data_IF_509171597204
#
_entry.id   IF_509171597204
#
_cell.length_a   1.000
_cell.length_b   1.000
_cell.length_c   1.000
_cell.angle_alpha   90.00
_cell.angle_beta   90.00
_cell.angle_gamma   90.00
#
_symmetry.space_group_name_H-M   'P 1'
#
loop_
_entity.id
_entity.type
_entity.pdbx_description
1 polymer ?
#
# COMPACT_ATOMS: atom_id res chain seq x y z
N UNK A 1 40.17 -6.37 -22.92
CA UNK A 1 39.12 -7.42 -22.90
C UNK A 1 37.93 -6.32 -22.57
N UNK A 2 36.79 -6.21 -23.49
CA UNK A 2 35.74 -5.69 -23.59
C UNK A 2 34.81 -6.62 -22.53
N UNK A 3 34.86 -6.16 -21.21
CA UNK A 3 33.37 -6.35 -20.30
C UNK A 3 32.38 -7.11 -20.65
N UNK A 4 31.59 -7.81 -21.17
CA UNK A 4 30.41 -7.64 -21.23
C UNK A 4 29.40 -6.77 -21.08
N UNK A 5 28.39 -5.84 -21.76
CA UNK A 5 27.41 -5.29 -21.71
C UNK A 5 26.65 -5.54 -20.58
N UNK A 6 26.22 -4.89 -19.00
CA UNK A 6 25.68 -5.34 -18.31
C UNK A 6 24.34 -6.03 -18.56
N UNK A 7 24.06 -7.36 -18.60
CA UNK A 7 22.95 -8.29 -18.86
C UNK A 7 21.39 -7.55 -18.54
N UNK A 8 21.50 -6.21 -17.81
CA UNK A 8 20.17 -5.37 -17.00
C UNK A 8 20.71 -4.52 -16.69
N UNK A 9 19.00 -3.71 -17.16
CA UNK A 9 19.44 -2.34 -17.33
C UNK A 9 18.93 -1.40 -15.54
N UNK A 10 18.89 -2.61 -14.68
CA UNK A 10 18.82 -2.45 -13.28
C UNK A 10 19.68 -1.47 -12.38
N UNK A 11 20.49 -1.44 -12.90
CA UNK A 11 22.41 -0.64 -12.31
C UNK A 11 23.19 -0.90 -13.39
N UNK A 12 24.05 0.51 -12.80
CA UNK A 12 25.45 0.19 -13.60
C UNK A 12 26.37 0.52 -12.55
N UNK A 13 27.70 0.38 -12.48
CA UNK A 13 28.86 0.01 -11.32
C UNK A 13 29.59 1.45 -11.81
N UNK A 14 29.46 2.35 -11.13
CA UNK A 14 30.25 3.31 -10.32
C UNK A 14 32.09 3.43 -11.06
N UNK A 15 32.81 4.35 -11.49
CA UNK A 15 34.50 4.19 -11.30
C UNK A 15 34.90 4.10 -10.06
N UNK A 16 34.12 3.71 -8.97
CA UNK A 16 34.57 2.78 -8.32
C UNK A 16 34.41 1.51 -7.89
N UNK A 17 33.08 0.96 -8.77
CA UNK A 17 33.23 -0.23 -8.70
C UNK A 17 31.81 -0.89 -7.93
N UNK A 18 31.26 0.64 -7.36
CA UNK A 18 30.21 0.24 -6.31
C UNK A 18 28.92 0.54 -7.11
N UNK A 19 27.54 -0.57 -6.94
CA UNK A 19 26.45 -0.47 -7.65
C UNK A 19 25.84 0.70 -8.12
N UNK A 20 25.17 1.64 -8.98
CA UNK A 20 24.74 2.89 -8.47
C UNK A 20 23.28 2.53 -9.82
N UNK A 21 22.28 2.79 -9.25
CA UNK A 21 20.57 2.57 -9.37
C UNK A 21 20.10 3.75 -10.66
N UNK A 22 20.01 3.77 -11.42
CA UNK A 22 19.68 5.09 -12.34
C UNK A 22 18.15 5.64 -11.71
N UNK A 23 18.15 6.48 -11.97
CA UNK A 23 17.25 7.32 -11.91
C UNK A 23 15.24 6.86 -12.41
N UNK A 24 15.36 6.41 -13.20
CA UNK A 24 14.41 5.54 -14.14
C UNK A 24 13.95 4.14 -12.62
N UNK A 25 14.95 3.53 -12.53
CA UNK A 25 14.59 2.48 -11.52
C UNK A 25 13.96 3.22 -9.91
N UNK A 26 15.30 3.90 -9.45
CA UNK A 26 14.58 4.71 -8.05
C UNK A 26 15.72 6.03 -8.04
N UNK A 27 14.75 6.60 -6.99
CA UNK A 27 15.40 8.17 -6.86
C UNK A 27 16.82 8.20 -5.60
N UNK A 28 17.34 6.91 -5.10
CA UNK A 28 18.66 7.13 -3.97
C UNK A 28 19.37 5.68 -5.45
N UNK A 29 20.55 6.77 -5.79
CA UNK A 29 21.63 6.24 -6.56
C UNK A 29 22.16 5.21 -5.75
N UNK A 30 22.45 5.44 -4.55
CA UNK A 30 23.46 4.40 -3.40
C UNK A 30 22.28 2.96 -2.73
N UNK A 31 21.25 3.32 -3.03
CA UNK A 31 20.20 1.91 -2.60
C UNK A 31 20.55 1.24 -2.05
N UNK A 32 21.07 0.14 -3.12
CA UNK A 32 21.99 -0.82 -2.60
C UNK A 32 23.42 -1.24 -1.76
N UNK A 33 23.20 0.32 -0.81
CA UNK A 33 24.73 0.60 -0.54
C UNK A 33 24.35 0.62 1.44
N UNK A 34 22.97 1.11 1.02
CA UNK A 34 22.22 1.75 2.55
C UNK A 34 21.58 0.07 3.00
N UNK A 35 21.57 0.27 4.83
CA UNK A 35 20.80 -0.42 5.23
C UNK A 35 19.20 -0.50 5.24
N UNK A 36 18.78 -1.64 5.84
CA UNK A 36 17.53 -1.44 5.74
C UNK A 36 16.76 -0.07 6.45
N UNK A 37 17.31 0.37 7.79
CA UNK A 37 16.83 1.27 8.78
C UNK A 37 16.99 2.43 8.02
N UNK A 38 18.20 2.80 7.07
CA UNK A 38 18.68 3.92 6.72
C UNK A 38 17.60 4.32 5.61
N UNK A 39 17.01 2.87 4.62
CA UNK A 39 16.01 3.11 3.86
C UNK A 39 15.14 3.84 4.56
N UNK A 40 14.45 3.27 5.62
CA UNK A 40 13.15 3.42 6.11
C UNK A 40 12.99 4.85 6.77
N UNK A 41 14.11 5.26 7.61
CA UNK A 41 14.46 6.38 7.74
C UNK A 41 14.54 7.80 6.37
N UNK A 42 15.00 7.32 5.47
CA UNK A 42 15.62 8.37 4.71
C UNK A 42 13.70 8.14 4.05
N UNK A 43 13.05 7.72 3.82
CA UNK A 43 11.59 7.32 2.88
C UNK A 43 10.40 8.32 4.74
N UNK A 44 10.79 7.60 4.96
CA UNK A 44 10.12 8.76 6.72
C UNK A 44 10.09 10.12 6.20
N UNK A 45 11.60 10.63 6.11
CA UNK A 45 11.98 12.46 5.97
C UNK A 45 11.43 13.08 4.95
N UNK A 46 11.54 11.97 3.16
CA UNK A 46 11.13 12.47 2.08
C UNK A 46 9.89 12.76 2.13
N UNK A 47 8.80 11.65 2.71
CA UNK A 47 7.25 12.17 2.91
C UNK A 47 7.21 13.29 3.89
N UNK A 48 7.92 13.48 4.91
CA UNK A 48 7.59 14.58 5.91
C UNK A 48 7.83 16.20 5.00
N UNK A 49 8.91 15.62 4.67
CA UNK A 49 9.38 17.03 3.19
C UNK A 49 8.25 17.47 2.40
N UNK A 50 8.02 16.13 1.54
CA UNK A 50 6.83 16.37 0.43
C UNK A 50 5.48 17.11 0.86
N UNK A 51 5.00 16.33 2.08
CA UNK A 51 3.92 16.61 2.51
C UNK A 51 3.85 18.28 3.31
N UNK A 52 4.86 18.69 4.25
CA UNK A 52 5.51 20.20 4.31
C UNK A 52 5.26 21.15 3.27
N UNK A 53 6.30 20.33 2.20
CA UNK A 53 5.85 21.61 0.59
C UNK A 53 4.77 21.55 0.66
N UNK A 54 4.00 21.06 0.36
CA UNK A 54 2.02 20.83 0.09
C UNK A 54 1.11 21.99 0.65
N UNK A 55 1.61 21.52 2.15
CA UNK A 55 0.87 22.91 2.81
C UNK A 55 1.85 24.03 2.83
N UNK A 56 3.12 24.22 2.83
CA UNK A 56 3.63 25.49 2.51
C UNK A 56 3.14 26.16 1.39
N UNK A 57 2.38 25.39 -0.09
CA UNK A 57 2.16 25.93 -0.95
C UNK A 57 0.59 26.19 -1.01
N UNK A 58 -0.06 25.69 0.15
CA UNK A 58 -1.33 26.10 0.93
C UNK A 58 -1.18 27.92 1.19
N UNK A 59 -0.12 28.47 1.40
CA UNK A 59 0.14 29.51 1.80
C UNK A 59 0.00 30.47 0.94
N UNK A 60 -0.01 30.24 -0.61
CA UNK A 60 0.33 31.04 -1.72
C UNK A 60 -0.84 31.35 -2.09
N UNK A 61 -1.24 32.37 -2.48
CA UNK A 61 -2.74 33.66 -2.89
C UNK A 61 -3.16 32.28 -4.08
N UNK A 62 -1.95 32.23 -5.42
CA UNK A 62 -2.43 31.88 -6.78
C UNK A 62 -2.55 29.86 -6.70
N UNK A 63 -2.60 29.65 -5.51
CA UNK A 63 -2.27 28.19 -5.42
C UNK A 63 -3.20 27.41 -5.54
N UNK A 64 -3.36 26.57 -6.79
CA UNK A 64 -4.98 25.72 -7.43
C UNK A 64 -5.75 24.89 -6.15
N UNK A 65 -5.22 24.35 -5.58
CA UNK A 65 -5.64 23.50 -4.02
C UNK A 65 -5.95 24.47 -3.24
N UNK A 66 -5.33 25.82 -3.05
CA UNK A 66 -6.09 26.44 -1.99
C UNK A 66 -7.52 26.96 -2.61
N UNK A 67 -7.34 27.48 -3.79
CA UNK A 67 -8.93 27.75 -4.68
C UNK A 67 -9.45 26.77 -4.40
N UNK A 68 -9.46 25.22 -4.48
CA UNK A 68 -10.04 24.78 -4.95
C UNK A 68 -11.34 24.48 -2.83
N UNK A 69 -9.78 24.71 -1.89
CA UNK A 69 -10.22 24.23 -0.56
C UNK A 69 -11.01 25.55 -0.14
N UNK A 70 -10.98 27.19 -0.37
CA UNK A 70 -11.39 28.01 0.14
C UNK A 70 -13.11 28.14 -0.60
N UNK A 71 -13.77 27.16 -1.97
CA UNK A 71 -14.63 26.97 -2.07
C UNK A 71 -15.77 26.26 -0.97
N UNK A 72 -15.24 25.69 -0.31
CA UNK A 72 -15.78 24.83 1.30
C UNK A 72 -16.64 25.91 1.99
N UNK A 73 -15.53 27.06 2.48
CA UNK A 73 -15.93 27.72 3.03
C UNK A 73 -17.19 28.81 2.99
N UNK A 74 -17.62 29.15 1.96
CA UNK A 74 -18.96 29.56 1.89
C UNK A 74 -20.14 28.44 1.88
N UNK A 75 -19.86 27.43 2.19
CA UNK A 75 -20.90 26.11 1.78
C UNK A 75 -20.68 25.82 3.68
N UNK A 76 -20.53 26.38 4.50
CA UNK A 76 -19.88 26.42 6.27
C UNK A 76 -18.89 25.58 6.26
N UNK A 77 -17.97 24.93 5.67
CA UNK A 77 -16.88 23.95 5.83
C UNK A 77 -15.58 25.11 6.15
N UNK A 78 -15.17 25.55 7.10
CA UNK A 78 -13.87 26.02 7.01
C UNK A 78 -12.69 24.97 6.76
N UNK A 79 -11.92 25.32 6.09
CA UNK A 79 -10.55 24.46 5.77
C UNK A 79 -10.10 24.24 7.02
N UNK A 80 -9.27 23.27 7.57
CA UNK A 80 -8.26 22.69 8.94
C UNK A 80 -7.17 24.25 8.53
N UNK A 81 -6.66 24.80 9.15
CA UNK A 81 -5.89 25.35 9.35
C UNK A 81 -4.96 24.51 8.91
N UNK A 82 -3.74 25.32 7.84
CA UNK A 82 -2.51 24.63 7.41
C UNK A 82 -1.67 24.15 8.83
N UNK A 83 -1.47 24.75 9.49
CA UNK A 83 -0.57 24.16 11.06
C UNK A 83 -1.70 23.06 11.48
N UNK A 84 -2.55 22.90 11.50
CA UNK A 84 -3.46 21.95 12.55
C UNK A 84 -3.57 20.78 10.93
N UNK A 85 -3.43 20.49 10.19
CA UNK A 85 -3.27 19.65 9.12
C UNK A 85 -2.13 19.02 8.82
N UNK A 86 -0.71 20.08 9.10
CA UNK A 86 0.48 19.35 9.53
C UNK A 86 0.50 18.62 10.56
N UNK A 87 0.11 18.93 11.60
CA UNK A 87 -0.24 18.14 12.95
C UNK A 87 -0.92 16.88 13.16
N UNK A 88 -2.13 17.00 12.19
CA UNK A 88 -3.01 16.04 11.67
C UNK A 88 -1.88 14.70 11.31
N UNK A 89 -1.07 15.32 10.14
CA UNK A 89 -0.33 14.26 8.82
C UNK A 89 1.01 13.93 10.13
N UNK A 90 1.55 14.84 10.95
CA UNK A 90 2.25 14.24 11.17
C UNK A 90 2.41 12.97 12.38
N UNK A 91 1.11 13.57 12.85
CA UNK A 91 0.58 12.66 13.82
C UNK A 91 0.26 10.98 13.34
N UNK A 92 -0.43 11.05 12.10
CA UNK A 92 -0.62 10.18 11.76
C UNK A 92 0.59 9.03 10.76
N UNK A 93 1.25 9.93 10.20
CA UNK A 93 2.50 9.52 9.87
C UNK A 93 3.33 8.96 10.66
N UNK A 94 3.77 9.45 11.81
CA UNK A 94 4.51 8.94 12.96
C UNK A 94 4.03 7.31 13.61
N UNK A 95 2.74 6.99 13.54
CA UNK A 95 1.78 6.13 14.05
C UNK A 95 1.67 5.45 13.04
N UNK A 96 1.88 5.17 11.52
CA UNK A 96 1.71 4.75 10.88
C UNK A 96 3.36 4.19 10.46
N UNK A 97 4.39 4.87 10.41
CA UNK A 97 5.79 4.56 9.85
C UNK A 97 6.47 3.89 11.44
N UNK A 98 6.11 4.47 12.67
CA UNK A 98 6.16 3.74 13.33
C UNK A 98 6.26 2.02 13.61
N UNK A 99 5.18 1.84 13.50
CA UNK A 99 4.40 0.48 13.42
C UNK A 99 4.98 -0.97 12.91
N UNK A 100 5.42 -1.83 13.48
CA UNK A 100 6.26 -2.85 13.30
C UNK A 100 6.59 -3.57 11.69
N UNK A 101 5.36 -3.80 11.21
CA UNK A 101 5.25 -4.29 10.30
C UNK A 101 6.12 -4.01 9.24
N UNK A 102 7.04 -2.49 9.03
CA UNK A 102 7.68 -2.14 8.15
C UNK A 102 9.35 -3.05 8.79
N UNK A 103 9.35 -3.21 9.77
CA UNK A 103 10.63 -4.26 10.11
C UNK A 103 10.66 -5.89 10.15
N UNK A 104 9.52 -6.42 9.61
CA UNK A 104 9.09 -7.57 9.30
C UNK A 104 10.51 -8.08 8.75
N UNK A 105 10.92 -9.06 9.46
CA UNK A 105 12.29 -10.19 8.72
C UNK A 105 11.83 -10.46 7.44
N UNK A 106 10.69 -10.48 6.56
CA UNK A 106 10.78 -11.16 5.22
C UNK A 106 11.07 -9.99 4.63
N UNK A 107 11.04 -8.64 4.58
CA UNK A 107 11.62 -7.06 3.92
C UNK A 107 13.13 -7.30 4.27
N UNK A 108 13.56 -7.45 5.86
CA UNK A 108 14.93 -7.21 5.76
C UNK A 108 15.67 -8.52 4.97
N UNK A 109 15.04 -9.50 4.73
CA UNK A 109 16.22 -10.47 4.39
C UNK A 109 15.92 -10.57 2.89
N UNK A 110 14.73 -10.04 2.30
CA UNK A 110 14.64 -9.88 0.85
C UNK A 110 15.67 -8.93 0.62
N UNK A 111 15.68 -7.64 1.46
CA UNK A 111 16.65 -6.36 0.89
C UNK A 111 17.66 -7.02 1.22
N UNK A 112 18.46 -7.57 1.91
CA UNK A 112 19.65 -8.12 1.97
C UNK A 112 20.21 -9.33 0.70
N UNK A 113 19.27 -9.50 0.06
CA UNK A 113 19.10 -10.59 -1.25
C UNK A 113 19.45 -11.67 -0.68
N UNK A 114 18.82 -12.47 0.24
CA UNK A 114 19.14 -13.18 1.18
C UNK A 114 18.28 -14.33 0.91
N UNK A 115 17.99 -14.92 -0.56
CA UNK A 115 16.47 -15.46 -1.63
C UNK A 115 16.97 -16.16 -2.42
N UNK A 116 16.49 -17.44 -2.74
CA UNK A 116 17.28 -18.62 -3.75
C UNK A 116 16.22 -18.38 -4.92
N UNK A 117 16.08 -18.94 -5.99
CA UNK A 117 15.31 -18.58 -6.69
C UNK A 117 14.01 -19.02 -6.98
N UNK A 118 13.70 -20.39 -6.34
CA UNK A 118 12.57 -21.01 -5.81
C UNK A 118 11.54 -20.27 -4.61
N UNK A 119 12.47 -19.26 -3.60
CA UNK A 119 12.02 -18.88 -2.76
C UNK A 119 11.58 -17.63 -3.96
N UNK A 120 12.19 -16.83 -4.45
CA UNK A 120 11.68 -15.62 -5.62
C UNK A 120 10.51 -16.19 -6.09
N UNK A 121 10.27 -16.89 -6.99
CA UNK A 121 9.02 -17.84 -7.43
C UNK A 121 8.18 -17.76 -6.28
N UNK A 122 8.53 -18.52 -5.14
CA UNK A 122 6.90 -18.51 -3.63
C UNK A 122 6.66 -17.59 -4.00
N UNK A 123 7.57 -16.84 -3.16
CA UNK A 123 7.13 -14.99 -3.01
C UNK A 123 6.12 -14.51 -3.94
N UNK A 124 6.89 -14.84 -5.32
CA UNK A 124 6.03 -14.06 -5.92
C UNK A 124 4.73 -14.08 -6.10
N UNK A 125 4.62 -15.34 -6.43
CA UNK A 125 3.39 -16.48 -6.94
C UNK A 125 2.35 -15.93 -5.69
N UNK A 126 2.40 -16.16 -4.08
CA UNK A 126 2.03 -15.81 -3.34
C UNK A 126 1.41 -14.33 -3.06
N UNK A 127 2.46 -13.34 -2.93
CA UNK A 127 1.95 -12.10 -3.12
C UNK A 127 1.15 -11.83 -3.85
N UNK A 128 1.15 -12.16 -5.18
CA UNK A 128 0.41 -12.16 -6.10
C UNK A 128 -1.19 -11.68 -6.20
N UNK A 129 -1.70 -12.68 -4.74
CA UNK A 129 -2.93 -12.53 -4.44
C UNK A 129 -3.52 -11.33 -3.87
N UNK A 130 -2.40 -10.61 -3.11
CA UNK A 130 -2.79 -9.13 -2.56
C UNK A 130 -3.03 -8.60 -3.29
N UNK A 131 -2.16 -8.29 -4.58
CA UNK A 131 -2.11 -7.20 -6.11
C UNK A 131 -3.11 -7.30 -6.42
N UNK A 132 -4.24 -8.51 -6.67
CA UNK A 132 -4.73 -8.99 -7.09
C UNK A 132 -6.30 -8.39 -6.32
N UNK A 133 -6.40 -8.40 -5.42
CA UNK A 133 -7.31 -7.65 -4.41
C UNK A 133 -6.93 -6.01 -4.00
N UNK A 134 -6.22 -5.29 -3.86
CA UNK A 134 -6.42 -3.95 -3.56
C UNK A 134 -7.41 -3.27 -4.17
N UNK A 135 -7.39 -3.45 -5.51
CA UNK A 135 -8.27 -2.25 -6.10
C UNK A 135 -9.73 -2.86 -5.74
N UNK A 136 -9.98 -3.79 -5.52
CA UNK A 136 -11.95 -3.61 -4.87
C UNK A 136 -11.71 -3.17 -3.79
N UNK A 137 -11.02 -2.95 -2.52
CA UNK A 137 -10.88 -2.41 -1.23
C UNK A 137 -10.88 -0.88 -1.44
N UNK A 138 -10.54 -0.25 -2.55
CA UNK A 138 -10.71 0.87 -2.91
C UNK A 138 -12.24 1.16 -4.03
N UNK A 139 -12.64 0.24 -4.65
CA UNK A 139 -13.85 -0.11 -5.55
C UNK A 139 -14.88 0.53 -3.71
N UNK A 140 -14.75 -0.29 -3.28
CA UNK A 140 -15.96 -0.92 -2.13
C UNK A 140 -15.66 0.53 -1.27
N UNK A 141 -14.31 1.24 -0.86
CA UNK A 141 -14.67 2.72 0.07
C UNK A 141 -15.16 3.44 -0.92
N UNK A 142 -14.84 3.55 -2.21
CA UNK A 142 -15.50 4.80 -2.99
C UNK A 142 -17.01 4.72 -2.62
N UNK A 143 -17.60 3.73 -3.21
CA UNK A 143 -19.21 3.14 -2.97
C UNK A 143 -19.91 3.91 -1.39
N UNK A 144 -18.73 3.92 -0.07
CA UNK A 144 -19.22 4.24 0.79
C UNK A 144 -19.78 5.81 0.64
N UNK A 145 -19.02 6.86 -0.19
CA UNK A 145 -19.48 7.99 -0.10
C UNK A 145 -20.02 8.56 -1.08
N UNK A 146 -21.49 8.77 -0.61
CA UNK A 146 -22.50 8.92 -1.48
C UNK A 146 -23.63 9.92 -1.30
N UNK A 147 -24.63 10.27 -2.81
CA UNK A 147 -25.84 11.04 -1.86
C UNK A 147 -26.68 10.88 -0.56
N UNK A 148 -26.56 9.10 -0.55
CA UNK A 148 -27.87 8.90 0.47
C UNK A 148 -26.89 9.05 1.90
N UNK A 149 -25.80 9.05 2.20
CA UNK A 149 -24.57 9.31 3.39
C UNK A 149 -25.30 10.26 4.65
N UNK A 150 -25.41 10.28 5.64
CA UNK A 150 -25.19 11.20 6.54
C UNK A 150 -24.46 12.21 6.17
N UNK A 151 -25.00 13.43 6.53
CA UNK A 151 -24.62 14.82 5.81
C UNK A 151 -23.83 15.55 7.01
N UNK A 152 -22.81 15.73 7.82
CA UNK A 152 -22.56 16.03 8.80
C UNK A 152 -21.92 17.40 8.28
N UNK A 153 -21.69 18.06 7.43
CA UNK A 153 -21.65 19.35 7.05
C UNK A 153 -22.73 20.40 5.97
N UNK A 154 -23.99 19.47 6.27
CA UNK A 154 -25.17 20.44 5.39
C UNK A 154 -25.02 19.91 4.32
N UNK A 155 -24.24 21.68 3.41
CA UNK A 155 -24.45 21.55 1.63
C UNK A 155 -22.85 21.18 1.66
N UNK A 156 -22.01 21.43 2.30
CA UNK A 156 -20.67 20.89 2.28
C UNK A 156 -20.09 19.92 1.98
N UNK A 157 -21.43 18.80 2.53
CA UNK A 157 -21.22 17.23 2.71
C UNK A 157 -20.86 17.03 1.21
N UNK A 158 -22.35 17.29 -0.08
CA UNK A 158 -22.19 16.52 -0.85
C UNK A 158 -20.45 16.81 -1.60
N UNK A 159 -20.38 18.27 -1.52
CA UNK A 159 -18.84 18.57 -2.05
C UNK A 159 -17.89 17.81 -1.50
N UNK A 160 -17.64 17.72 -0.35
CA UNK A 160 -16.60 16.88 0.63
C UNK A 160 -16.74 15.86 -0.03
N UNK A 161 -18.09 14.91 -0.28
CA UNK A 161 -18.43 13.64 -0.93
C UNK A 161 -17.48 13.81 -2.25
N UNK A 162 -17.39 14.06 -3.01
CA UNK A 162 -17.42 14.27 -4.26
C UNK A 162 -15.57 14.54 -4.15
N UNK A 163 -15.05 15.28 -3.79
CA UNK A 163 -13.75 15.61 -3.35
C UNK A 163 -12.86 14.23 -2.94
N UNK A 164 -13.26 13.72 -1.92
CA UNK A 164 -13.19 12.19 -1.59
C UNK A 164 -13.31 11.21 -2.52
N UNK A 165 -14.72 11.00 -3.67
CA UNK A 165 -14.37 10.37 -4.44
C UNK A 165 -13.57 10.35 -5.54
N UNK A 166 -13.37 11.99 -5.73
CA UNK A 166 -12.04 12.18 -6.64
C UNK A 166 -11.21 11.20 -6.70
N UNK A 167 -10.31 11.79 -4.95
CA UNK A 167 -9.48 10.98 -4.52
C UNK A 167 -9.10 9.40 -4.47
N UNK A 168 -10.53 8.64 -4.12
CA UNK A 168 -9.85 7.10 -4.56
C UNK A 168 -10.74 7.07 -5.71
N UNK A 169 -11.05 7.18 -6.86
CA UNK A 169 -11.07 7.41 -7.84
C UNK A 169 -9.65 7.39 -8.95
N UNK A 170 -8.84 8.35 -8.90
CA UNK A 170 -7.80 8.59 -9.25
C UNK A 170 -6.98 7.11 -8.36
N UNK A 171 -6.38 6.52 -7.43
CA UNK A 171 -6.34 5.23 -7.17
C UNK A 171 -6.76 4.50 -7.65
N UNK A 172 -7.98 3.92 -7.86
CA UNK A 172 -8.66 3.14 -8.80
C UNK A 172 -8.47 3.30 -10.19
N UNK A 173 -8.15 4.45 -10.66
CA UNK A 173 -8.01 4.42 -11.89
C UNK A 173 -6.50 4.08 -12.30
N UNK A 174 -5.50 4.17 -11.22
CA UNK A 174 -4.13 3.53 -11.37
C UNK A 174 -3.58 2.44 -11.29
N UNK A 175 -4.62 1.62 -10.29
CA UNK A 175 -5.06 0.21 -10.06
C UNK A 175 -5.06 -0.53 -11.85
N UNK A 176 -6.51 0.03 -12.50
CA UNK A 176 -6.52 -0.17 -13.82
C UNK A 176 -5.80 0.29 -14.75
N UNK A 177 -4.90 1.34 -14.37
CA UNK A 177 -3.77 1.67 -15.49
C UNK A 177 -5.32 2.36 -16.92
N UNK A 178 -5.87 3.54 -16.51
CA UNK A 178 -6.50 3.84 -16.88
C UNK A 178 -6.59 5.38 -16.66
N UNK A 179 -6.90 6.40 -17.49
CA UNK A 179 -6.57 7.60 -17.17
C UNK A 179 -8.11 8.63 -17.91
N UNK A 180 -7.92 10.07 -17.60
CA UNK A 180 -9.34 10.65 -18.22
C UNK A 180 -8.77 10.83 -19.66
N UNK A 181 -9.79 10.22 -20.84
CA UNK A 181 -9.54 10.65 -21.97
C UNK A 181 -10.48 11.82 -22.36
N UNK A 182 -10.14 12.49 -22.95
CA UNK A 182 -11.15 12.98 -23.72
C UNK A 182 -12.41 12.52 -24.36
N UNK A 183 -13.61 13.13 -24.68
CA UNK A 183 -14.57 12.76 -25.32
C UNK A 183 -14.11 11.78 -26.95
N UNK A 184 -13.53 12.94 -27.71
CA UNK A 184 -13.47 11.90 -28.60
C UNK A 184 -12.26 11.21 -28.74
N UNK A 185 -11.15 11.10 -27.99
CA UNK A 185 -10.10 10.34 -27.25
C UNK A 185 -10.50 9.30 -26.65
N UNK A 186 -11.70 8.24 -26.60
CA UNK A 186 -11.88 6.80 -25.80
C UNK A 186 -11.45 5.83 -26.74
N UNK A 187 -10.63 4.96 -25.28
CA UNK A 187 -9.77 3.70 -25.94
C UNK A 187 -11.11 2.97 -26.86
N UNK A 188 -10.36 2.29 -28.27
CA UNK A 188 -11.73 1.25 -28.31
C UNK A 188 -11.46 -0.43 -27.66
N UNK A 189 -12.44 -1.15 -28.11
CA UNK A 189 -12.12 -2.21 -27.28
C UNK A 189 -10.97 -3.04 -26.94
N UNK A 190 -10.22 -2.88 -28.62
CA UNK A 190 -8.53 -3.66 -27.97
C UNK A 190 -7.86 -3.10 -27.57
N UNK A 191 -7.82 -1.93 -27.05
CA UNK A 191 -7.12 -0.78 -25.77
C UNK A 191 -7.72 -1.19 -24.45
N UNK A 192 -8.70 -1.04 -24.03
CA UNK A 192 -9.30 -1.24 -22.97
C UNK A 192 -9.14 -2.67 -22.17
N UNK A 193 -8.84 -3.78 -23.32
CA UNK A 193 -8.58 -4.83 -22.62
C UNK A 193 -7.40 -4.98 -22.60
N UNK A 194 -6.20 -4.35 -22.95
CA UNK A 194 -4.70 -4.38 -23.19
C UNK A 194 -4.39 -3.38 -21.98
N UNK A 195 -4.96 -2.52 -21.43
CA UNK A 195 -4.74 -1.54 -20.17
C UNK A 195 -3.68 -2.35 -19.36
N UNK A 196 -2.65 -1.64 -19.18
CA UNK A 196 -1.56 -1.78 -18.28
C UNK A 196 -1.62 -1.50 -16.65
N UNK A 197 -2.61 -2.66 -16.45
CA UNK A 197 -3.18 -2.76 -15.10
C UNK A 197 -2.07 -3.28 -14.03
N UNK A 198 -2.40 -2.81 -12.75
CA UNK A 198 -1.22 -3.18 -11.80
C UNK A 198 -0.94 -4.81 -11.88
N UNK A 199 -2.45 -5.55 -12.24
CA UNK A 199 -1.94 -7.14 -12.55
C UNK A 199 -1.08 -7.54 -13.76
N UNK A 200 -1.51 -6.33 -14.54
CA UNK A 200 -0.01 -6.92 -16.12
C UNK A 200 0.98 -6.38 -15.77
N UNK A 201 1.27 -5.28 -14.66
CA UNK A 201 3.02 -5.17 -14.58
C UNK A 201 3.34 -6.13 -13.74
N UNK A 202 2.73 -6.76 -12.79
CA UNK A 202 3.28 -7.56 -11.56
C UNK A 202 3.14 -8.94 -12.14
N UNK A 203 2.76 -9.28 -13.76
CA UNK A 203 2.77 -10.26 -14.43
C UNK A 203 3.49 -10.32 -14.94
N UNK A 204 4.44 -9.08 -15.60
CA UNK A 204 5.89 -9.15 -15.99
C UNK A 204 7.13 -9.70 -15.14
N UNK A 205 6.80 -9.37 -13.80
CA UNK A 205 7.99 -9.92 -12.62
C UNK A 205 7.85 -11.60 -13.22
N UNK A 206 6.86 -11.88 -13.14
CA UNK A 206 6.42 -13.30 -13.40
C UNK A 206 7.18 -14.19 -15.24
N UNK A 207 7.35 -13.09 -15.45
CA UNK A 207 7.88 -13.32 -17.54
C UNK A 207 9.91 -13.53 -16.54
N UNK A 208 10.08 -12.08 -15.85
CA UNK A 208 11.15 -12.44 -15.11
C UNK A 208 11.79 -13.42 -14.49
N UNK A 209 10.90 -13.75 -13.77
CA UNK A 209 11.00 -14.98 -13.13
C UNK A 209 11.20 -16.36 -13.72
N UNK A 210 10.48 -16.61 -14.78
CA UNK A 210 10.02 -17.83 -15.68
C UNK A 210 9.03 -18.29 -15.38
N UNK A 211 7.98 -17.99 -14.53
CA UNK A 211 6.85 -18.96 -14.00
C UNK A 211 5.84 -18.69 -15.14
N UNK A 212 5.42 -19.85 -16.18
CA UNK A 212 4.56 -19.67 -16.56
C UNK A 212 2.66 -19.47 -16.31
N UNK A 213 2.35 -18.94 -17.28
CA UNK A 213 0.74 -18.29 -17.18
C UNK A 213 0.32 -19.59 -16.19
N UNK A 214 -0.44 -20.77 -16.16
CA UNK A 214 -0.69 -21.88 -15.52
C UNK A 214 -0.42 -21.87 -14.22
N UNK A 215 0.67 -21.61 -13.60
CA UNK A 215 1.25 -21.38 -12.25
C UNK A 215 1.17 -20.28 -11.62
N UNK A 216 0.56 -19.42 -12.30
CA UNK A 216 0.50 -18.02 -11.45
C UNK A 216 0.12 -17.65 -10.67
N UNK A 217 -1.60 -18.14 -10.78
CA UNK A 217 -2.84 -18.01 -10.11
C UNK A 217 -2.74 -19.28 -8.76
N UNK A 218 -2.55 -18.67 -7.56
CA UNK A 218 -2.28 -20.07 -6.39
C UNK A 218 -2.96 -19.65 -5.43
N UNK A 219 -3.86 -20.74 -5.34
CA UNK A 219 -4.57 -20.73 -3.44
C UNK A 219 -3.91 -19.60 -3.07
N UNK A 220 -4.37 -18.89 -1.89
CA UNK A 220 -4.09 -17.92 -0.68
C UNK A 220 -3.51 -18.83 0.51
N UNK A 221 -2.77 -17.97 0.68
CA UNK A 221 -2.13 -19.00 2.27
C UNK A 221 -3.53 -18.17 3.45
N UNK A 222 -3.43 -18.72 4.45
CA UNK A 222 -4.36 -18.38 5.57
C UNK A 222 -4.49 -16.30 5.85
N UNK A 223 -3.02 -16.30 5.80
CA UNK A 223 -3.00 -14.59 6.46
C UNK A 223 -2.77 -13.87 4.77
N UNK A 224 -2.69 -14.39 3.93
CA UNK A 224 -2.81 -13.72 3.12
C UNK A 224 -4.39 -13.60 2.58
N UNK A 225 -5.06 -14.09 2.68
CA UNK A 225 -6.71 -14.37 3.05
C UNK A 225 -7.29 -13.67 4.28
N UNK A 226 -6.53 -13.40 5.10
CA UNK A 226 -6.85 -12.62 6.10
C UNK A 226 -6.78 -11.04 5.90
N UNK A 227 -5.84 -10.72 5.17
CA UNK A 227 -5.00 -9.59 5.02
C UNK A 227 -5.95 -8.89 3.99
N UNK A 228 -6.51 -9.92 2.74
CA UNK A 228 -7.48 -9.57 1.82
C UNK A 228 -8.96 -9.32 2.25
N UNK A 229 -9.10 -10.06 3.47
CA UNK A 229 -10.75 -10.16 4.00
C UNK A 229 -10.76 -8.51 4.78
N UNK A 230 -9.84 -8.39 5.64
CA UNK A 230 -9.76 -7.74 6.69
C UNK A 230 -9.43 -5.89 5.82
N UNK A 231 -8.83 -5.65 4.57
CA UNK A 231 -9.39 -4.40 3.93
C UNK A 231 -11.03 -4.08 3.21
N UNK A 232 -11.49 -5.67 3.03
CA UNK A 232 -12.74 -5.47 2.77
C UNK A 232 -13.23 -5.18 3.98
N UNK A 233 -13.62 -5.47 4.59
CA UNK A 233 -14.39 -5.46 5.37
C UNK A 233 -14.37 -3.93 6.34
N UNK A 234 -13.16 -3.35 5.87
CA UNK A 234 -13.09 -2.22 6.60
C UNK A 234 -13.28 -1.38 5.50
N UNK A 235 -13.29 -1.55 4.57
CA UNK A 235 -13.35 -0.35 3.03
C UNK A 235 -15.09 -0.72 2.68
N UNK A 236 -15.76 -1.78 3.03
CA UNK A 236 -17.42 -1.76 2.32
C UNK A 236 -18.38 -2.16 3.37
N UNK A 237 -17.92 -2.84 4.64
CA UNK A 237 -18.74 -3.50 5.44
C UNK A 237 -19.56 -2.10 6.28
N UNK A 238 -21.13 -2.40 6.31
CA UNK A 238 -21.71 -1.64 7.35
C UNK A 238 -21.28 -1.43 8.08
N UNK A 239 -20.93 -2.36 9.35
CA UNK A 239 -20.38 -1.77 10.81
C UNK A 239 -19.50 -0.88 10.85
N UNK A 240 -18.71 -0.63 10.00
CA UNK A 240 -17.29 0.44 9.90
C UNK A 240 -17.88 1.66 9.26
N UNK A 241 -17.51 3.04 9.59
CA UNK A 241 -17.57 3.85 9.53
C UNK A 241 -17.20 4.19 7.98
N UNK A 242 -17.53 5.64 7.09
CA UNK A 242 -17.01 6.23 5.81
C UNK A 242 -15.75 6.25 6.30
N UNK A 243 -15.10 7.02 7.58
CA UNK A 243 -13.81 7.27 7.97
C UNK A 243 -12.47 5.94 7.98
N UNK A 244 -13.24 5.30 8.40
CA UNK A 244 -12.70 3.70 9.00
C UNK A 244 -12.20 3.48 7.61
N UNK A 245 -13.52 3.03 6.08
CA UNK A 245 -13.25 2.61 4.95
C UNK A 245 -12.31 3.51 4.40
N UNK A 246 -12.21 4.65 4.83
CA UNK A 246 -11.13 5.87 3.90
C UNK A 246 -9.86 5.61 4.73
N UNK A 247 -9.49 5.47 6.14
CA UNK A 247 -8.23 5.23 6.87
C UNK A 247 -7.66 3.58 5.64
N UNK A 248 -8.78 2.68 5.56
CA UNK A 248 -8.37 1.65 5.21
C UNK A 248 -7.28 1.92 3.84
N UNK A 249 -7.72 2.79 3.15
CA UNK A 249 -7.73 2.38 1.44
C UNK A 249 -6.30 3.77 1.46
N UNK A 250 -6.14 4.54 2.38
CA UNK A 250 -5.27 5.57 2.31
C UNK A 250 -3.61 5.37 3.27
N UNK A 251 -4.11 5.24 4.12
CA UNK A 251 -3.20 4.92 5.63
C UNK A 251 -2.61 3.59 6.13
N UNK A 252 -3.82 2.52 5.54
CA UNK A 252 -2.88 1.64 5.85
C UNK A 252 -2.40 0.73 4.61
N UNK A 253 -2.87 1.33 3.60
CA UNK A 253 -2.41 0.50 2.20
C UNK A 253 -1.52 1.33 1.19
N UNK A 254 -1.81 2.84 1.13
CA UNK A 254 -0.84 3.42 0.40
C UNK A 254 0.25 3.81 1.07
N UNK A 255 0.20 4.34 2.27
CA UNK A 255 1.26 5.12 2.79
C UNK A 255 2.67 4.70 3.48
N UNK A 256 2.73 3.11 3.42
CA UNK A 256 3.76 2.45 3.54
C UNK A 256 4.78 2.20 2.38
N UNK A 257 3.69 2.06 0.94
CA UNK A 257 4.21 1.68 0.10
C UNK A 257 5.54 1.50 -0.34
N UNK A 258 5.24 2.78 -0.38
CA UNK A 258 6.85 3.61 -1.36
C UNK A 258 8.87 2.88 -0.53
N UNK A 259 8.06 2.79 0.93
CA UNK A 259 9.50 1.86 1.56
C UNK A 259 9.62 0.29 1.49
N UNK A 260 8.43 -0.06 1.57
CA UNK A 260 8.59 -1.86 1.41
C UNK A 260 8.99 -2.22 0.29
N UNK A 261 8.01 -1.47 -1.00
CA UNK A 261 8.50 -1.57 -2.24
C UNK A 261 9.64 -1.16 -2.39
N UNK A 262 10.62 -0.56 -1.66
CA UNK A 262 11.91 -0.28 -1.88
C UNK A 262 12.65 -1.50 -1.32
N UNK A 263 12.04 -1.95 -0.29
CA UNK A 263 12.81 -2.99 -0.15
C UNK A 263 12.90 -4.37 -0.75
N UNK A 264 12.03 -4.71 -1.08
CA UNK A 264 11.46 -5.15 -2.40
C UNK A 264 12.07 -5.46 -3.54
N UNK A 265 12.49 -4.11 -4.10
CA UNK A 265 13.09 -4.06 -5.27
C UNK A 265 14.61 -3.92 -5.60
N UNK A 266 14.95 -3.47 -3.90
CA UNK A 266 16.58 -3.58 -3.90
C UNK A 266 17.05 -4.67 -3.53
N UNK A 267 16.01 -5.51 -2.87
CA UNK A 267 16.54 -6.81 -2.66
C UNK A 267 16.35 -8.11 -4.22
N UNK A 268 15.26 -7.55 -4.88
CA UNK A 268 15.28 -8.39 -5.98
C UNK A 268 16.19 -7.94 -7.40
N UNK A 269 16.56 -6.67 -7.49
CA UNK A 269 17.77 -6.02 -7.89
C UNK A 269 19.30 -6.90 -7.47
N UNK A 270 19.01 -6.97 -6.13
CA UNK A 270 20.48 -7.64 -5.34
C UNK A 270 19.90 -8.94 -5.99
N UNK A 271 19.32 -9.63 -5.88
CA UNK A 271 19.34 -11.37 -6.44
C UNK A 271 19.07 -11.29 -7.96
N UNK A 272 18.68 -10.10 -8.11
CA UNK A 272 19.45 -10.60 -10.03
C UNK A 272 20.57 -10.52 -10.22
N UNK A 273 21.17 -9.39 -9.69
CA UNK A 273 22.47 -9.17 -9.96
C UNK A 273 23.24 -10.11 -9.56
N UNK A 274 23.38 -10.97 -8.22
CA UNK A 274 23.78 -11.96 -7.70
C UNK A 274 24.01 -13.04 -8.22
N UNK A 275 22.70 -13.81 -8.61
CA UNK A 275 22.69 -14.63 -9.42
C UNK A 275 22.52 -14.60 -10.71
N UNK A 276 22.97 -13.84 -11.45
CA UNK A 276 22.83 -13.08 -12.93
C UNK A 276 22.15 -13.60 -13.89
N UNK A 277 20.43 -12.83 -13.06
CA UNK A 277 19.56 -13.49 -13.80
C UNK A 277 18.93 -12.10 -14.60
N UNK A 278 18.25 -12.26 -15.84
CA UNK A 278 17.71 -11.14 -16.84
C UNK A 278 16.31 -10.23 -16.31
N UNK A 279 16.63 -10.33 -15.03
CA UNK A 279 15.88 -9.13 -14.49
C UNK A 279 15.90 -7.86 -15.50
N UNK A 280 14.77 -7.04 -15.73
CA UNK A 280 15.26 -5.61 -16.75
C UNK A 280 14.18 -4.26 -15.79
N UNK A 281 14.31 -3.57 -16.06
CA UNK A 281 12.99 -2.58 -15.55
C UNK A 281 11.17 -2.93 -15.93
N UNK A 282 11.62 -3.38 -17.18
CA UNK A 282 9.72 -4.28 -17.62
C UNK A 282 9.90 -5.42 -16.72
N UNK A 283 10.50 -6.09 -15.96
CA UNK A 283 9.99 -7.25 -15.35
C UNK A 283 9.51 -6.47 -13.82
N UNK A 284 10.48 -5.45 -13.47
CA UNK A 284 10.34 -4.84 -12.14
C UNK A 284 9.23 -3.48 -12.24
N UNK A 285 8.80 -3.17 -13.07
CA UNK A 285 7.75 -1.86 -13.31
C UNK A 285 6.65 -1.59 -12.57
N UNK A 286 5.90 -2.64 -11.99
CA UNK A 286 5.19 -2.38 -10.72
C UNK A 286 5.70 -1.81 -9.72
N UNK A 287 7.07 -2.37 -8.95
CA UNK A 287 7.86 -2.10 -8.09
C UNK A 287 8.43 -0.51 -7.81
N UNK A 288 8.84 0.07 -9.46
CA UNK A 288 9.37 0.95 -9.95
C UNK A 288 8.02 2.18 -9.74
N UNK A 289 7.48 2.03 -10.14
CA UNK A 289 6.21 2.86 -10.35
C UNK A 289 5.38 2.93 -8.51
N UNK A 290 5.00 1.95 -8.06
CA UNK A 290 5.23 2.51 -6.34
C UNK A 290 5.93 3.02 -5.99
N UNK A 291 7.20 3.17 -5.96
CA UNK A 291 8.33 4.01 -5.33
C UNK A 291 7.89 5.34 -5.60
N UNK A 292 7.59 5.42 -7.14
CA UNK A 292 7.84 6.79 -7.09
C UNK A 292 6.48 7.71 -7.58
N UNK A 293 5.21 7.01 -7.34
CA UNK A 293 4.20 7.76 -7.71
C UNK A 293 3.00 7.82 -6.39
N UNK A 294 3.35 6.81 -5.34
CA UNK A 294 2.68 7.04 -4.64
C UNK A 294 2.60 7.72 -2.61
N UNK A 295 3.30 8.51 -2.98
CA UNK A 295 3.72 9.73 -2.16
C UNK A 295 2.62 10.59 -2.23
N UNK A 296 2.23 11.36 -3.26
CA UNK A 296 1.14 11.83 -3.85
C UNK A 296 -0.74 11.35 -3.31
N UNK A 297 -0.79 10.09 -2.94
CA UNK A 297 -1.66 9.28 -2.97
C UNK A 297 -2.15 9.28 -1.66
N UNK A 298 -0.95 8.96 -0.59
CA UNK A 298 -1.13 9.51 0.94
C UNK A 298 -1.49 10.53 1.15
N UNK A 299 -0.58 11.22 0.23
CA UNK A 299 -0.91 13.00 1.18
C UNK A 299 -2.46 13.70 0.48
N UNK A 300 -3.16 13.00 -0.50
CA UNK A 300 -3.70 13.38 -1.13
C UNK A 300 -5.29 12.55 -0.08
N UNK A 301 -4.69 11.26 -0.03
CA UNK A 301 -6.05 10.88 1.46
C UNK A 301 -5.97 11.37 2.37
N UNK A 302 -4.61 11.86 3.08
CA UNK A 302 -4.32 12.67 4.46
C UNK A 302 -5.42 13.82 4.41
N UNK A 303 -5.58 14.69 3.20
CA UNK A 303 -6.33 15.54 2.81
C UNK A 303 -7.74 15.47 2.98
N UNK A 304 -8.06 14.19 2.22
CA UNK A 304 -9.51 13.98 2.36
C UNK A 304 -10.19 13.60 3.39
N UNK A 305 -9.18 12.84 4.34
CA UNK A 305 -9.34 12.31 5.87
C UNK A 305 -9.45 13.73 6.72
N UNK A 306 -9.12 14.29 6.35
CA UNK A 306 -8.92 15.44 7.59
C UNK A 306 -10.26 16.35 7.48
N UNK A 307 -11.08 16.02 5.98
CA UNK A 307 -12.63 16.32 6.11
C UNK A 307 -13.38 16.07 6.97
N UNK A 308 -12.81 14.66 6.96
CA UNK A 308 -13.78 13.64 7.78
C UNK A 308 -13.65 13.92 9.20
N UNK A 309 -12.24 14.11 9.59
CA UNK A 309 -11.95 14.31 11.08
C UNK A 309 -12.68 15.69 12.05
N UNK A 310 -13.31 15.46 12.89
CA UNK A 310 -13.96 16.64 13.65
C UNK A 310 -13.44 16.67 14.92
N UNK A 311 -12.77 15.52 15.44
CA UNK A 311 -12.65 15.49 16.87
C UNK A 311 -11.29 14.38 16.88
N UNK A 312 -10.87 14.03 18.21
CA UNK A 312 -10.01 13.30 18.74
C UNK A 312 -10.22 11.64 18.32
N UNK A 313 -11.51 11.62 18.84
CA UNK A 313 -12.01 10.45 18.61
C UNK A 313 -12.26 9.85 17.24
N UNK A 314 -12.37 10.34 16.20
CA UNK A 314 -11.80 10.23 14.57
C UNK A 314 -10.81 9.87 14.44
N UNK A 315 -9.63 10.84 14.69
CA UNK A 315 -8.22 10.27 14.74
C UNK A 315 -8.17 8.98 15.18
N UNK A 316 -8.07 8.95 16.60
CA UNK A 316 -8.42 7.08 17.12
C UNK A 316 -9.00 6.32 16.54
N UNK A 317 -10.07 6.51 15.73
CA UNK A 317 -10.80 5.79 14.40
C UNK A 317 -9.94 5.13 13.73
N UNK A 318 -9.59 6.54 13.00
CA UNK A 318 -8.66 6.43 11.96
C UNK A 318 -7.17 5.40 12.39
N UNK A 319 -6.43 5.83 13.50
CA UNK A 319 -5.51 4.80 14.34
C UNK A 319 -5.79 3.63 14.12
N UNK A 320 -7.22 3.09 14.68
CA UNK A 320 -7.25 1.87 14.85
C UNK A 320 -7.63 0.54 14.07
N UNK A 321 -8.68 1.96 12.76
CA UNK A 321 -8.82 0.77 12.03
C UNK A 321 -6.91 0.80 11.04
N UNK A 322 -6.46 1.98 10.73
CA UNK A 322 -4.98 1.38 10.59
C UNK A 322 -4.00 0.30 11.14
N UNK A 323 -4.49 0.08 12.43
CA UNK A 323 -3.81 -1.29 12.85
C UNK A 323 -4.33 -2.32 12.58
N UNK A 324 -5.50 -2.53 12.88
CA UNK A 324 -6.15 -3.68 12.37
C UNK A 324 -5.69 -3.94 10.78
N UNK A 325 -5.31 -3.09 9.74
CA UNK A 325 -4.68 -3.15 8.29
C UNK A 325 -3.19 -3.57 8.40
N UNK A 326 -3.02 -2.99 9.26
CA UNK A 326 -1.23 -3.44 9.64
C UNK A 326 -0.87 -4.66 10.54
N UNK A 327 -1.87 -5.44 11.49
CA UNK A 327 -1.98 -5.91 12.05
C UNK A 327 -2.00 -7.76 10.93
N UNK A 328 -2.82 -7.13 10.30
CA UNK A 328 -2.91 -8.22 8.93
C UNK A 328 -2.30 -8.48 8.36
N UNK A 329 -1.65 -7.64 7.28
CA UNK A 329 -0.06 -7.42 6.48
C UNK A 329 0.82 -7.92 7.60
N UNK A 330 0.97 -7.67 8.68
CA UNK A 330 2.09 -8.16 9.24
C UNK A 330 1.78 -10.21 9.49
N UNK A 331 0.51 -10.27 9.52
CA UNK A 331 0.12 -11.64 9.77
C UNK A 331 0.53 -12.39 8.04
N UNK A 332 0.02 -11.28 7.10
CA UNK A 332 0.22 -12.29 6.02
C UNK A 332 1.75 -12.24 5.89
N UNK A 333 2.65 -11.20 5.91
CA UNK A 333 3.95 -11.56 5.87
C UNK A 333 4.64 -12.39 6.48
N UNK A 334 4.19 -12.99 7.96
CA UNK A 334 4.55 -13.87 8.74
C UNK A 334 4.03 -15.33 7.93
N UNK A 335 2.94 -16.00 7.45
CA UNK A 335 2.90 -16.41 6.52
C UNK A 335 3.12 -17.18 5.33
N UNK A 336 3.82 -15.51 4.47
CA UNK A 336 4.63 -15.73 3.17
C UNK A 336 5.88 -16.11 3.76
N UNK A 337 6.65 -16.24 5.07
CA UNK A 337 8.09 -16.24 5.65
C UNK A 337 8.55 -17.81 6.03
N UNK A 338 6.69 -18.06 6.83
CA UNK A 338 7.04 -19.79 6.81
C UNK A 338 7.06 -20.60 5.63
N UNK A 339 5.98 -19.94 4.91
CA UNK A 339 6.03 -20.66 3.47
C UNK A 339 7.14 -20.82 2.75
N UNK A 340 7.46 -19.50 2.06
CA UNK A 340 8.87 -18.93 1.62
C UNK A 340 10.54 -19.65 1.86
N UNK A 341 10.55 -18.99 3.27
CA UNK A 341 11.72 -20.02 4.01
C UNK A 341 11.68 -20.84 4.65
N UNK A 342 10.60 -21.35 4.90
CA UNK A 342 10.35 -22.69 5.83
C UNK A 342 10.89 -22.85 7.27
N UNK A 343 10.77 -21.50 8.00
CA UNK A 343 10.92 -21.07 8.89
C UNK A 343 9.62 -20.33 9.65
N UNK A 344 9.75 -20.59 11.02
CA UNK A 344 8.73 -20.00 11.56
C UNK A 344 8.69 -18.43 11.65
N UNK A 345 7.95 -17.49 11.16
CA UNK A 345 7.72 -16.00 11.42
C UNK A 345 7.53 -15.70 12.52
N UNK A 346 7.97 -14.31 13.11
CA UNK A 346 7.76 -13.76 13.91
C UNK A 346 6.04 -13.87 14.21
N UNK A 347 5.34 -13.86 15.41
CA UNK A 347 3.77 -12.83 15.89
C UNK A 347 4.08 -11.60 16.24
N UNK A 348 2.99 -11.27 15.72
CA UNK A 348 2.99 -9.71 15.90
C UNK A 348 2.85 -9.62 17.45
N UNK A 349 2.76 -10.48 18.50
CA UNK A 349 2.38 -10.29 19.59
C UNK A 349 3.36 -10.65 20.76
N UNK A 350 4.99 -10.79 19.86
CA UNK A 350 5.88 -10.70 20.23
C UNK A 350 7.07 -9.91 19.54
N UNK A 351 6.79 -9.12 18.83
CA UNK A 351 7.50 -8.18 18.65
C UNK A 351 7.51 -6.78 19.96
N UNK A 352 7.21 -7.17 20.87
CA UNK A 352 6.94 -6.24 21.88
C UNK A 352 6.26 -4.92 21.42
N UNK A 353 5.26 -5.13 20.49
CA UNK A 353 4.06 -4.14 20.59
C UNK A 353 3.28 -2.94 21.27
N UNK A 354 3.81 -2.01 21.02
CA UNK A 354 3.46 -0.60 22.23
C UNK A 354 2.06 -0.67 21.91
N UNK A 355 1.65 -0.29 23.05
CA UNK A 355 -0.05 -0.20 23.53
C UNK A 355 -0.99 0.57 22.26
N UNK A 356 -0.33 1.70 21.84
CA UNK A 356 -0.95 2.42 20.97
C UNK A 356 -1.36 1.68 19.34
N UNK A 357 -0.63 0.56 19.46
CA UNK A 357 -0.87 -0.38 18.09
C UNK A 357 -1.80 -1.44 18.33
N UNK A 358 -2.06 -1.79 19.61
CA UNK A 358 -3.32 -3.07 19.88
C UNK A 358 -4.53 -2.41 19.63
N UNK A 359 -5.35 -3.45 19.05
CA UNK A 359 -6.72 -2.80 18.58
C UNK A 359 -7.84 -3.22 19.39
N UNK A 360 -8.89 -2.09 19.92
CA UNK A 360 -9.62 -1.46 20.52
C UNK A 360 -11.18 -2.05 20.42
N UNK A 361 -11.29 -2.57 19.14
CA UNK A 361 -12.71 -2.83 18.10
C UNK A 361 -12.58 -4.06 18.34
N UNK A 362 -13.83 -4.86 18.86
CA UNK A 362 -13.56 -6.27 18.83
C UNK A 362 -14.92 -6.56 17.42
N UNK A 363 -15.19 -5.39 16.77
CA UNK A 363 -16.42 -5.97 15.63
C UNK A 363 -15.64 -6.55 14.50
N UNK A 364 -14.19 -6.11 14.05
CA UNK A 364 -13.20 -6.49 13.34
C UNK A 364 -13.31 -8.07 13.70
N UNK A 365 -12.96 -8.44 14.69
CA UNK A 365 -13.02 -10.45 15.42
C UNK A 365 -14.04 -10.44 14.48
N UNK A 366 -15.30 -10.53 14.95
CA UNK A 366 -15.96 -10.64 15.06
C UNK A 366 -16.74 -11.16 13.15
N UNK A 367 -16.41 -9.99 12.48
CA UNK A 367 -16.57 -9.84 11.12
C UNK A 367 -15.22 -10.89 10.31
N UNK A 368 -14.59 -10.84 10.64
CA UNK A 368 -13.47 -11.76 9.91
C UNK A 368 -13.88 -13.29 10.31
N UNK A 369 -14.39 -13.67 11.96
CA UNK A 369 -14.89 -14.77 11.96
C UNK A 369 -15.54 -15.45 11.07
N UNK A 370 -16.66 -14.35 10.16
CA UNK A 370 -17.91 -14.36 9.94
C UNK A 370 -17.29 -14.73 8.43
N UNK A 371 -17.11 -13.95 7.69
CA UNK A 371 -16.11 -14.09 6.46
C UNK A 371 -15.31 -14.94 5.89
N UNK A 372 -14.28 -15.27 7.12
CA UNK A 372 -13.66 -17.07 6.90
C UNK A 372 -14.89 -18.05 6.58
N UNK A 373 -15.72 -18.05 7.42
CA UNK A 373 -16.75 -19.11 7.62
C UNK A 373 -17.56 -19.17 5.67
N UNK A 374 -17.57 -17.74 5.08
CA UNK A 374 -18.17 -17.62 4.13
C UNK A 374 -16.94 -17.68 2.31
N UNK A 375 -16.18 -17.66 3.08
CA UNK A 375 -15.00 -17.69 2.32
C UNK A 375 -15.29 -19.37 1.24
N UNK A 376 -14.84 -19.32 0.07
CA UNK A 376 -14.59 -20.59 -0.63
C UNK A 376 -13.52 -21.12 -0.58
N UNK A 377 -13.33 -22.75 -0.06
CA UNK A 377 -12.77 -23.93 0.34
C UNK A 377 -11.47 -24.04 -1.13
N UNK A 378 -11.87 -23.77 -2.18
CA UNK A 378 -10.80 -23.95 -3.14
C UNK A 378 -10.44 -22.53 -3.76
N UNK A 379 -10.56 -21.57 -2.59
CA UNK A 379 -9.36 -20.34 -2.86
C UNK A 379 -8.46 -20.39 -1.84
N UNK A 380 -8.59 -21.25 -1.20
CA UNK A 380 -7.03 -21.73 0.14
C UNK A 380 -6.08 -22.49 -0.24
N UNK A 381 -5.21 -22.18 0.46
CA UNK A 381 -4.13 -23.51 0.55
C UNK A 381 -4.43 -23.94 1.71
N UNK A 382 -5.02 -23.80 2.60
CA UNK A 382 -5.52 -24.78 3.78
C UNK A 382 -7.26 -24.19 4.37
N UNK A 383 -7.70 -24.79 3.64
CA UNK A 383 -9.03 -24.79 3.89
C UNK A 383 -9.61 -25.30 5.14
N UNK A 384 -9.09 -26.89 5.57
CA UNK A 384 -9.36 -27.26 7.00
C UNK A 384 -8.60 -26.40 8.53
N UNK A 385 -7.36 -25.82 7.77
CA UNK A 385 -7.29 -25.38 8.98
C UNK A 385 -7.39 -23.57 8.92
N UNK A 386 -8.09 -23.14 8.29
CA UNK A 386 -8.31 -21.39 8.13
C UNK A 386 -9.26 -21.38 8.92
N UNK A 387 -10.41 -22.17 9.52
CA UNK A 387 -11.02 -21.92 10.49
C UNK A 387 -10.27 -21.86 11.66
N UNK A 388 -9.40 -22.70 12.07
CA UNK A 388 -8.90 -22.74 13.46
C UNK A 388 -7.29 -21.71 13.07
N UNK A 389 -6.92 -20.63 11.99
CA UNK A 389 -6.17 -20.34 12.08
C UNK A 389 -6.11 -18.69 13.21
N UNK A 390 -4.95 -18.27 13.78
CA UNK A 390 -4.86 -17.32 14.60
C UNK A 390 -5.69 -16.40 13.96
N UNK A 391 -6.05 -15.57 14.98
CA UNK A 391 -6.43 -13.91 14.16
C UNK A 391 -5.38 -13.14 14.48
N UNK A 392 -5.59 -12.33 13.54
CA UNK A 392 -3.83 -11.44 13.36
C UNK A 392 -3.83 -10.14 14.66
N UNK A 393 -5.17 -10.21 15.13
CA UNK A 393 -5.05 -8.84 15.81
C UNK A 393 -4.20 -8.88 17.20
N UNK A 394 -3.69 -7.80 17.76
CA UNK A 394 -3.15 -7.94 19.28
C UNK A 394 -4.50 -6.97 20.24
N UNK A 395 -5.67 -7.83 20.61
CA UNK A 395 -6.04 -6.87 21.44
C UNK A 395 -5.70 -6.09 22.39
N UNK A 396 -6.41 -4.56 23.46
CA UNK A 396 -6.26 -4.20 24.23
C UNK A 396 -7.46 -5.09 24.93
N UNK A 397 -6.35 -5.02 26.35
CA UNK A 397 -6.59 -6.31 27.72
C UNK A 397 -8.53 -5.32 28.15
#
# INVERSE_FOLDING_TARGET
MNLPLPFSDLLTLGADGHPVLPPEVHHLPHLLEMTAEEVLASFKQSQVDDFTRVIDQLSQPDNPLKAILDQLAPLGLHPIAPEALKDLFLDLHDHVMGHPVWRHPFFLRVFEGRLTADQAGLFAVNYFNQIKNTRQCVALALGRFNGLMERPHGQASERVSELTQIVLAQLLADEYGVSTHAVDGYPGMAQLFASTTHIVMYRQLFEGLGIPFALQDVPMLNGVADNVLTQRLLAGDPAFSPLEALASVGLGMEWGVPEFFTLLLGGLIRFAWKSNLRLNQHHLLVLTAHVKYDVLHAIAVVLATSFHCRNKEDVASVKNATNMLMASRFAMMSDLYRHVFKEDGPLLAETGLEARYTISDGRIVSALRRARQASDPAGLADPVGYARHPLPFVLTA
#
